data_IF_562549254372
#
_entry.id   IF_562549254372
#
_cell.length_a   1.000
_cell.length_b   1.000
_cell.length_c   1.000
_cell.angle_alpha   90.00
_cell.angle_beta   90.00
_cell.angle_gamma   90.00
#
_symmetry.space_group_name_H-M   'P 1'
#
loop_
_entity.id
_entity.type
_entity.pdbx_description
1 polymer ?
#
# COMPACT_ATOMS: atom_id res chain seq x y z
N UNK A 1 -22.79 6.08 22.19
CA UNK A 1 -22.61 7.42 21.49
C UNK A 1 -21.60 7.11 20.03
N UNK A 2 -22.05 7.40 19.01
CA UNK A 2 -20.97 8.03 17.90
C UNK A 2 -20.87 9.40 17.36
N UNK A 3 -19.35 9.76 17.31
CA UNK A 3 -19.53 11.09 16.76
C UNK A 3 -20.20 11.70 15.74
N UNK A 4 -20.78 12.17 15.01
CA UNK A 4 -21.82 12.69 14.07
C UNK A 4 -20.85 12.11 12.25
N UNK A 5 -19.89 12.64 12.76
CA UNK A 5 -18.35 12.40 11.43
C UNK A 5 -18.29 11.23 11.44
N UNK A 6 -18.24 10.33 12.10
CA UNK A 6 -18.06 8.64 12.05
C UNK A 6 -20.00 7.92 11.57
N UNK A 7 -20.95 8.76 11.51
CA UNK A 7 -22.61 8.28 11.82
C UNK A 7 -22.32 7.37 10.10
N UNK A 8 -22.03 7.92 9.02
CA UNK A 8 -21.61 6.98 7.60
C UNK A 8 -20.80 5.37 7.82
N UNK A 9 -19.95 6.02 8.24
CA UNK A 9 -18.91 4.71 8.30
C UNK A 9 -19.26 3.56 9.19
N UNK A 10 -19.89 3.97 10.39
CA UNK A 10 -21.01 3.55 11.61
C UNK A 10 -21.74 2.68 11.35
N UNK A 11 -22.58 2.87 9.88
CA UNK A 11 -24.12 3.10 9.34
C UNK A 11 -23.55 1.70 8.37
N UNK A 12 -22.43 2.06 7.17
CA UNK A 12 -21.93 1.21 6.35
C UNK A 12 -21.42 -0.19 6.96
N UNK A 13 -20.33 -0.03 8.55
CA UNK A 13 -20.36 -1.49 9.16
C UNK A 13 -21.70 -2.44 9.59
N UNK A 14 -22.43 -1.44 10.26
CA UNK A 14 -23.58 -2.58 10.83
C UNK A 14 -24.11 -2.87 9.84
N UNK A 15 -25.05 -2.01 8.83
CA UNK A 15 -25.48 -2.63 7.14
C UNK A 15 -24.32 -3.91 6.71
N UNK A 16 -23.24 -4.03 6.76
CA UNK A 16 -22.20 -5.01 6.00
C UNK A 16 -22.17 -5.80 7.36
N UNK A 17 -22.48 -5.73 8.62
CA UNK A 17 -22.27 -6.40 9.79
C UNK A 17 -23.87 -7.25 9.88
N UNK A 18 -24.82 -7.36 9.39
CA UNK A 18 -26.02 -7.25 9.18
C UNK A 18 -26.80 -8.14 7.87
N UNK A 19 -26.22 -7.40 7.30
CA UNK A 19 -26.63 -8.11 5.71
C UNK A 19 -25.83 -8.71 5.21
N UNK A 20 -24.51 -8.95 5.53
CA UNK A 20 -23.14 -9.41 4.32
C UNK A 20 -23.20 -10.85 3.77
N UNK A 21 -22.48 -10.22 2.29
CA UNK A 21 -21.81 -11.41 1.76
C UNK A 21 -20.85 -11.87 2.46
N UNK A 22 -20.81 -13.55 2.13
CA UNK A 22 -20.38 -14.65 2.83
C UNK A 22 -18.77 -14.12 2.48
N UNK A 23 -18.55 -13.29 1.60
CA UNK A 23 -16.98 -12.36 1.67
C UNK A 23 -16.21 -11.28 2.45
N UNK A 24 -15.36 -11.76 2.71
CA UNK A 24 -14.36 -10.17 3.03
C UNK A 24 -14.36 -9.51 2.08
N UNK A 25 -14.76 -8.04 2.27
CA UNK A 25 -14.56 -7.05 1.06
C UNK A 25 -13.28 -6.34 1.68
N UNK A 26 -11.72 -6.14 1.17
CA UNK A 26 -11.27 -4.96 1.18
C UNK A 26 -11.46 -3.98 -0.26
N UNK A 27 -11.12 -2.80 0.51
CA UNK A 27 -11.56 -1.77 -1.02
C UNK A 27 -10.34 -1.02 -0.77
N UNK A 28 -9.36 -1.27 -2.01
CA UNK A 28 -7.99 -1.08 -2.32
C UNK A 28 -8.17 0.35 -3.36
N UNK A 29 -6.83 1.55 -2.61
CA UNK A 29 -7.08 2.36 -3.36
C UNK A 29 -4.84 1.82 -3.92
N UNK A 30 -5.36 1.69 -5.51
CA UNK A 30 -3.44 1.68 -5.83
C UNK A 30 -2.93 3.15 -6.08
N UNK A 31 -1.98 3.70 -5.72
CA UNK A 31 -0.99 4.99 -6.00
C UNK A 31 0.33 4.53 -6.60
N UNK A 32 0.03 5.02 -7.85
CA UNK A 32 1.33 4.45 -8.80
C UNK A 32 1.26 3.35 -9.98
N UNK A 33 0.86 3.49 -11.43
CA UNK A 33 1.03 2.59 -12.13
C UNK A 33 1.93 2.51 -13.13
N UNK A 34 2.83 2.44 -12.73
CA UNK A 34 4.50 1.92 -13.20
C UNK A 34 4.58 0.70 -12.82
N UNK A 35 5.66 0.19 -13.23
CA UNK A 35 6.00 -1.84 -13.39
C UNK A 35 5.40 -2.16 -12.49
N UNK A 36 5.47 -1.82 -10.77
CA UNK A 36 5.09 -2.34 -9.66
C UNK A 36 3.59 -2.00 -9.80
N UNK A 37 3.24 -1.00 -10.32
CA UNK A 37 1.17 -0.52 -9.38
C UNK A 37 0.67 -1.50 -10.80
N UNK A 38 0.97 -1.57 -12.04
CA UNK A 38 0.71 -1.95 -13.12
C UNK A 38 0.68 -3.74 -12.97
N UNK A 39 1.62 -4.00 -12.66
CA UNK A 39 1.35 -5.96 -12.25
C UNK A 39 0.70 -6.09 -11.26
N UNK A 40 1.02 -5.39 -10.50
CA UNK A 40 -0.32 -5.82 -8.55
C UNK A 40 -1.74 -5.87 -9.40
N UNK A 41 -2.30 -4.61 -10.07
CA UNK A 41 -3.79 -4.48 -10.44
C UNK A 41 -4.03 -5.99 -11.35
N UNK A 42 -2.70 -6.32 -12.72
CA UNK A 42 -2.76 -7.27 -13.31
C UNK A 42 -3.17 -8.64 -12.25
N UNK A 43 -2.31 -8.97 -11.15
CA UNK A 43 -2.55 -9.93 -10.28
C UNK A 43 -3.58 -9.63 -10.04
N UNK A 44 -4.20 -8.53 -9.29
CA UNK A 44 -5.59 -8.56 -8.39
C UNK A 44 -7.08 -8.76 -9.22
N UNK A 45 -6.78 -8.84 -10.70
CA UNK A 45 -7.78 -9.32 -11.67
C UNK A 45 -7.37 -10.38 -12.35
N UNK A 46 -6.55 -11.52 -12.36
CA UNK A 46 -5.83 -12.72 -12.54
C UNK A 46 -6.30 -13.20 -11.15
N UNK A 47 -6.45 -13.03 -9.98
CA UNK A 47 -6.26 -14.10 -8.85
C UNK A 47 -8.01 -13.79 -8.08
N UNK A 48 -8.66 -13.02 -8.96
CA UNK A 48 -9.90 -11.97 -8.44
C UNK A 48 -10.76 -13.63 -7.56
N UNK A 49 -11.16 -14.29 -9.06
CA UNK A 49 -12.11 -15.72 -8.72
C UNK A 49 -11.85 -16.58 -7.78
N UNK A 50 -10.24 -16.96 -7.62
CA UNK A 50 -9.96 -17.86 -6.69
C UNK A 50 -9.61 -17.05 -5.16
N UNK A 51 -9.51 -15.77 -4.92
CA UNK A 51 -9.43 -14.99 -3.71
C UNK A 51 -10.73 -15.05 -3.03
N UNK A 52 -11.78 -14.90 -4.30
CA UNK A 52 -13.18 -14.74 -4.03
C UNK A 52 -13.53 -16.48 -3.39
N UNK A 53 -13.47 -17.54 -4.08
CA UNK A 53 -14.22 -18.50 -4.05
C UNK A 53 -13.18 -19.27 -2.97
N UNK A 54 -12.11 -19.54 -2.90
CA UNK A 54 -11.14 -19.95 -2.00
C UNK A 54 -10.51 -19.78 -0.46
N UNK A 55 -10.91 -18.47 -0.61
CA UNK A 55 -10.51 -17.22 0.59
C UNK A 55 -11.76 -16.24 0.71
N UNK A 56 -12.95 -16.82 0.80
CA UNK A 56 -14.00 -15.61 0.79
C UNK A 56 -13.50 -14.26 0.78
N UNK A 57 -12.21 -13.73 0.01
CA UNK A 57 -11.55 -12.72 -0.01
C UNK A 57 -12.23 -11.98 -1.48
N UNK A 58 -12.94 -10.64 -1.53
CA UNK A 58 -12.78 -9.69 -2.50
C UNK A 58 -11.97 -8.42 -2.30
N UNK A 59 -10.95 -8.80 -3.25
CA UNK A 59 -10.62 -6.95 -3.40
C UNK A 59 -11.33 -6.24 -4.23
N UNK A 60 -11.62 -4.95 -3.93
CA UNK A 60 -12.03 -3.89 -4.69
C UNK A 60 -11.55 -2.57 -4.66
N UNK A 61 -11.00 -2.94 -5.94
CA UNK A 61 -10.20 -1.52 -6.27
C UNK A 61 -11.32 -0.52 -6.64
N UNK A 62 -11.16 0.14 -5.75
CA UNK A 62 -11.77 1.63 -5.25
C UNK A 62 -11.28 2.96 -5.94
N UNK A 63 -10.25 2.72 -5.78
CA UNK A 63 -9.58 3.99 -6.35
C UNK A 63 -8.21 3.65 -7.26
N UNK A 64 -7.54 4.68 -8.28
CA UNK A 64 -6.45 4.59 -9.03
C UNK A 64 -5.40 5.58 -8.73
N UNK A 65 -4.26 5.96 -8.75
CA UNK A 65 -3.57 7.32 -9.07
C UNK A 65 -2.60 7.27 -9.98
N UNK A 66 -2.09 8.38 -10.36
CA UNK A 66 -0.86 8.29 -11.11
C UNK A 66 -0.50 9.70 -10.41
N UNK A 67 0.68 10.28 -11.01
CA UNK A 67 1.66 11.08 -10.70
C UNK A 67 0.77 12.87 -10.75
N UNK A 68 0.02 12.59 -11.32
CA UNK A 68 -1.45 13.57 -12.31
C UNK A 68 -2.64 13.73 -11.70
N UNK A 69 -3.03 12.34 -11.83
CA UNK A 69 -4.90 12.20 -11.48
C UNK A 69 -5.09 10.47 -10.99
N UNK A 70 -6.23 11.37 -10.36
CA UNK A 70 -6.84 10.10 -9.61
C UNK A 70 -8.31 9.68 -10.18
N UNK A 71 -8.58 8.50 -10.30
CA UNK A 71 -9.92 7.92 -10.65
C UNK A 71 -10.28 7.51 -9.15
N UNK A 72 -11.56 7.35 -9.18
CA UNK A 72 -12.57 6.67 -7.56
C UNK A 72 -14.03 6.61 -8.39
N UNK A 73 -13.96 5.37 -7.64
CA UNK A 73 -15.28 4.59 -7.67
C UNK A 73 -15.93 3.88 -6.35
N UNK A 74 -16.66 4.13 -5.19
CA UNK A 74 -16.49 3.31 -4.20
C UNK A 74 -17.11 2.08 -4.23
N UNK A 75 -17.83 1.65 -5.84
CA UNK A 75 -18.36 0.27 -5.63
C UNK A 75 -17.25 -0.64 -6.23
N UNK A 76 -16.32 0.01 -6.97
CA UNK A 76 -15.49 -0.71 -7.32
C UNK A 76 -15.24 0.04 -9.11
N UNK A 77 -13.50 -0.45 -9.62
CA UNK A 77 -13.72 -0.03 -10.83
C UNK A 77 -13.13 -0.86 -11.84
N UNK A 78 -13.44 -0.66 -12.85
CA UNK A 78 -12.99 -2.28 -13.84
C UNK A 78 -11.58 -1.65 -14.38
N UNK A 79 -11.22 -2.97 -14.05
CA UNK A 79 -9.37 -2.72 -14.13
C UNK A 79 -9.05 -2.51 -15.63
N UNK A 80 -9.78 -3.27 -16.75
CA UNK A 80 -9.76 -3.36 -18.03
C UNK A 80 -9.58 -2.50 -19.04
N UNK A 81 -9.92 -1.10 -18.30
CA UNK A 81 -10.38 0.11 -19.13
C UNK A 81 -9.71 1.41 -17.89
N UNK A 82 -8.77 1.29 -17.46
CA UNK A 82 -8.52 2.36 -16.44
C UNK A 82 -7.76 3.07 -16.62
N UNK A 83 -6.33 3.08 -17.65
CA UNK A 83 -5.68 3.70 -18.27
C UNK A 83 -6.26 4.80 -19.33
N UNK A 84 -7.02 4.00 -19.80
CA UNK A 84 -8.13 5.36 -20.93
C UNK A 84 -8.77 5.89 -19.49
N UNK A 85 -9.46 5.34 -18.51
CA UNK A 85 -9.69 6.29 -17.82
C UNK A 85 -9.59 7.74 -17.25
N UNK A 86 -7.64 7.28 -16.56
CA UNK A 86 -6.68 8.25 -15.66
C UNK A 86 -6.24 9.13 -16.72
N UNK A 87 -6.22 8.60 -18.11
CA UNK A 87 -6.21 9.76 -19.60
C UNK A 87 -7.15 10.85 -19.88
N UNK A 88 -8.45 10.57 -19.48
CA UNK A 88 -9.59 11.15 -19.35
C UNK A 88 -9.22 11.98 -18.76
N UNK A 89 -9.31 11.81 -17.28
CA UNK A 89 -9.45 12.39 -16.34
C UNK A 89 -8.35 13.62 -16.39
N UNK A 90 -7.40 13.35 -17.23
CA UNK A 90 -5.78 14.20 -16.89
C UNK A 90 -6.17 15.52 -17.50
N UNK A 91 -7.08 15.44 -18.50
CA UNK A 91 -7.55 16.23 -19.61
C UNK A 91 -8.64 17.33 -18.56
N UNK A 92 -9.45 16.72 -17.48
CA UNK A 92 -10.27 17.52 -17.28
C UNK A 92 -10.04 18.24 -15.50
N UNK A 93 -8.58 18.02 -15.19
CA UNK A 93 -8.46 18.19 -14.01
C UNK A 93 -7.08 19.53 -13.71
N UNK A 94 -7.54 20.71 -13.05
CA UNK A 94 -6.57 21.68 -12.51
C UNK A 94 -6.55 21.26 -10.89
N UNK A 95 -5.12 21.10 -10.20
CA UNK A 95 -5.33 20.88 -8.71
C UNK A 95 -5.18 19.96 -8.25
N UNK A 96 -4.73 18.67 -8.73
CA UNK A 96 -4.46 17.15 -8.41
C UNK A 96 -3.80 17.23 -6.59
N UNK A 97 -4.93 16.52 -6.06
CA UNK A 97 -4.01 16.08 -4.71
C UNK A 97 -4.52 14.49 -4.46
N UNK A 98 -3.26 13.84 -4.34
CA UNK A 98 -3.18 12.59 -4.11
C UNK A 98 -4.01 12.37 -2.53
N UNK A 99 -3.41 13.39 -1.40
CA UNK A 99 -3.94 13.35 -0.62
C UNK A 99 -5.65 13.22 -0.19
N UNK A 100 -6.43 14.88 -0.64
CA UNK A 100 -7.82 14.66 -1.05
C UNK A 100 -8.47 13.15 -1.37
N UNK A 101 -7.64 12.75 -2.74
CA UNK A 101 -8.28 11.39 -3.13
C UNK A 101 -8.02 10.94 -2.92
N UNK A 102 -7.12 9.72 -2.04
CA UNK A 102 -6.56 8.59 -1.03
C UNK A 102 -8.18 8.48 -0.19
N UNK A 103 -8.11 9.96 0.21
CA UNK A 103 -9.21 10.35 1.58
C UNK A 103 -10.34 9.96 1.00
N UNK A 104 -11.04 10.15 0.23
CA UNK A 104 -12.63 9.59 -0.53
C UNK A 104 -13.02 7.75 0.42
N UNK A 105 -11.69 7.31 0.60
CA UNK A 105 -11.64 6.01 1.19
C UNK A 105 -12.36 5.83 2.79
N UNK A 106 -11.94 6.96 3.77
CA UNK A 106 -12.13 7.30 4.70
C UNK A 106 -13.59 7.27 5.08
N UNK A 107 -14.86 6.91 4.26
CA UNK A 107 -16.08 6.50 4.73
C UNK A 107 -15.95 4.71 4.11
N UNK A 108 -15.38 4.36 3.59
CA UNK A 108 -15.45 2.95 3.71
C UNK A 108 -14.70 1.80 4.53
N UNK A 109 -15.27 0.79 4.84
CA UNK A 109 -14.92 0.03 5.91
C UNK A 109 -13.56 -0.88 4.73
N UNK A 110 -12.71 -1.52 5.86
CA UNK A 110 -11.51 -2.49 5.06
C UNK A 110 -11.25 -1.68 4.30
N UNK A 111 -10.18 -0.31 4.66
CA UNK A 111 -9.70 0.07 3.32
C UNK A 111 -8.61 0.31 3.63
N UNK A 112 -7.73 0.13 2.61
CA UNK A 112 -6.35 -0.19 2.24
C UNK A 112 -5.64 0.48 0.73
N UNK A 113 -4.85 1.40 0.89
CA UNK A 113 -3.86 2.33 0.69
C UNK A 113 -2.97 2.18 0.32
N UNK A 114 -2.60 1.48 -1.06
CA UNK A 114 -1.46 0.56 -1.52
C UNK A 114 -0.43 1.58 -2.63
N UNK A 115 0.62 1.91 -1.87
CA UNK A 115 1.99 2.76 -2.46
C UNK A 115 2.87 1.76 -3.25
N UNK A 116 3.08 2.38 -4.90
CA UNK A 116 4.06 1.39 -5.57
C UNK A 116 4.70 2.68 -6.53
N UNK A 117 4.70 3.60 -5.63
CA UNK A 117 5.87 4.95 -6.29
C UNK A 117 7.12 4.88 -5.02
N UNK A 118 7.70 5.86 -5.71
CA UNK A 118 9.17 6.33 -5.00
C UNK A 118 8.93 7.92 -4.56
N UNK A 119 7.65 8.36 -4.66
CA UNK A 119 7.42 9.66 -4.17
C UNK A 119 7.56 10.27 -2.64
N UNK A 120 7.88 11.05 -2.26
CA UNK A 120 8.21 11.80 -0.93
C UNK A 120 6.88 12.35 -0.39
N UNK A 121 6.22 12.92 -1.52
CA UNK A 121 4.64 13.77 -1.74
C UNK A 121 3.97 12.61 -0.92
N UNK A 122 3.81 11.27 -2.39
CA UNK A 122 3.05 10.15 -1.36
C UNK A 122 3.15 9.69 -0.12
N UNK A 123 4.06 9.26 0.08
CA UNK A 123 4.98 8.67 1.47
C UNK A 123 4.24 10.03 3.15
N UNK A 124 4.39 11.19 2.56
CA UNK A 124 4.03 12.41 3.71
C UNK A 124 2.61 12.17 4.32
N UNK A 125 1.81 11.70 3.52
CA UNK A 125 0.53 11.64 3.67
C UNK A 125 0.11 9.97 4.39
N UNK A 126 0.42 8.98 4.55
CA UNK A 126 0.47 8.11 5.34
C UNK A 126 0.37 8.05 6.67
N UNK A 127 0.82 9.28 7.56
CA UNK A 127 0.05 9.33 8.73
C UNK A 127 -1.30 9.87 8.77
N UNK A 128 -1.45 10.75 8.23
CA UNK A 128 -2.88 11.09 7.52
C UNK A 128 -4.30 10.02 7.50
N UNK A 129 -3.52 9.18 6.26
CA UNK A 129 -4.27 7.63 6.09
C UNK A 129 -4.61 7.48 7.39
N UNK A 130 -3.64 6.98 8.10
CA UNK A 130 -3.36 6.09 9.60
C UNK A 130 -4.63 6.37 10.06
N UNK A 131 -4.82 8.13 10.53
CA UNK A 131 -5.57 8.38 11.55
C UNK A 131 -6.55 8.35 10.46
N UNK A 132 -6.99 8.09 9.93
CA UNK A 132 -8.46 8.66 9.08
C UNK A 132 -8.94 6.59 9.03
N UNK A 133 -8.36 5.73 9.67
CA UNK A 133 -8.33 4.17 9.71
C UNK A 133 -8.49 3.65 8.68
N UNK A 134 -7.41 4.10 8.09
CA UNK A 134 -7.03 3.64 6.20
C UNK A 134 -5.54 2.74 6.50
N UNK A 135 -5.36 1.26 6.14
CA UNK A 135 -4.20 0.32 5.99
C UNK A 135 -3.32 1.10 5.02
N UNK A 136 -2.11 1.40 5.56
CA UNK A 136 -1.05 1.48 3.86
C UNK A 136 -0.29 0.56 3.83
N UNK A 137 -0.24 -0.17 2.98
CA UNK A 137 0.58 -1.32 2.27
C UNK A 137 1.92 -0.31 1.31
N UNK A 138 2.71 -0.69 1.61
CA UNK A 138 3.65 0.22 0.88
C UNK A 138 5.18 -0.78 0.22
N UNK A 139 5.61 -0.70 -0.96
CA UNK A 139 6.70 -0.52 -2.01
C UNK A 139 7.91 0.80 -1.81
N UNK A 140 7.29 2.28 -1.74
CA UNK A 140 7.72 2.92 -1.32
C UNK A 140 8.33 2.77 -0.38
N UNK A 141 10.16 2.92 0.09
CA UNK A 141 11.03 2.90 0.92
C UNK A 141 11.18 3.99 1.82
N UNK A 142 10.50 5.42 1.29
CA UNK A 142 10.99 6.69 2.07
C UNK A 142 10.82 6.54 3.81
N UNK A 143 9.39 6.67 3.91
CA UNK A 143 8.54 6.07 5.19
C UNK A 143 8.87 5.43 6.21
N UNK A 144 9.56 4.21 6.06
CA UNK A 144 9.98 3.28 6.48
C UNK A 144 11.65 3.33 6.78
N UNK A 145 12.06 4.09 5.75
CA UNK A 145 13.74 4.63 6.03
C UNK A 145 13.49 6.12 6.90
N UNK A 146 13.12 6.93 7.20
CA UNK A 146 12.52 8.19 7.59
C UNK A 146 13.14 8.28 8.90
N UNK A 147 13.33 9.38 9.56
CA UNK A 147 13.65 9.67 10.58
C UNK A 147 12.97 8.65 12.14
N UNK A 148 13.70 8.01 12.44
CA UNK A 148 13.11 7.15 13.71
C UNK A 148 11.64 7.27 14.06
N UNK A 149 11.49 8.77 14.89
CA UNK A 149 10.60 8.97 15.75
C UNK A 149 9.25 9.12 14.67
N UNK A 150 9.36 9.56 13.26
CA UNK A 150 8.32 9.47 12.48
C UNK A 150 8.31 8.16 11.69
N UNK A 151 8.90 7.10 12.19
CA UNK A 151 8.57 5.48 11.82
C UNK A 151 7.67 4.93 12.87
N UNK A 152 8.45 5.34 14.12
CA UNK A 152 8.03 4.91 15.23
C UNK A 152 6.05 5.91 15.74
N UNK A 153 5.89 6.95 15.05
CA UNK A 153 4.53 7.52 14.52
C UNK A 153 4.10 6.58 14.16
N UNK A 154 4.15 6.26 13.12
CA UNK A 154 3.56 5.50 11.63
C UNK A 154 2.86 4.39 12.46
N UNK A 155 3.52 3.44 12.67
CA UNK A 155 3.64 2.33 13.64
C UNK A 155 2.15 2.35 14.33
N UNK A 156 2.96 3.18 15.67
CA UNK A 156 1.90 3.79 17.48
C UNK A 156 0.73 3.99 16.34
N UNK A 157 0.15 4.61 15.52
CA UNK A 157 -0.70 5.31 14.92
C UNK A 157 -1.36 4.11 14.12
N UNK A 158 -0.80 3.30 13.64
CA UNK A 158 -1.47 1.86 12.65
C UNK A 158 -1.55 1.22 14.25
N UNK A 159 -1.12 1.02 15.02
CA UNK A 159 -1.84 0.31 16.48
C UNK A 159 -3.08 0.68 17.21
N UNK A 160 -2.75 1.98 17.60
CA UNK A 160 -4.05 2.86 17.97
C UNK A 160 -5.19 2.68 17.36
N UNK A 161 -5.17 2.69 15.85
CA UNK A 161 -6.33 2.68 15.03
C UNK A 161 -6.71 1.25 14.87
N UNK A 162 -6.30 0.20 15.36
CA UNK A 162 -6.28 -1.16 14.50
C UNK A 162 -6.62 -1.55 13.34
N UNK A 163 -5.28 -0.73 12.42
CA UNK A 163 -5.64 -0.64 10.79
C UNK A 163 -3.65 -1.19 10.76
N UNK A 164 -3.27 -1.12 9.59
CA UNK A 164 -1.86 -1.80 9.36
C UNK A 164 -1.01 -0.89 8.30
N UNK A 165 0.08 -0.87 8.75
CA UNK A 165 1.70 -0.45 8.36
C UNK A 165 2.76 -1.39 7.89
N UNK A 166 2.56 -1.56 6.19
CA UNK A 166 2.97 -2.55 6.30
C UNK A 166 4.07 -2.55 5.19
N UNK A 167 4.97 -2.98 4.93
CA UNK A 167 6.31 -2.33 4.35
C UNK A 167 7.06 -3.76 3.81
N UNK A 168 6.86 -5.21 3.60
CA UNK A 168 7.65 -6.35 3.49
C UNK A 168 8.79 -5.84 2.12
N UNK A 169 7.70 -5.45 1.04
CA UNK A 169 9.12 -5.62 -0.27
C UNK A 169 10.33 -3.87 -0.31
N UNK A 170 9.91 -3.75 0.79
CA UNK A 170 11.21 -2.72 1.31
C UNK A 170 12.13 -3.73 1.26
N UNK A 171 12.68 -4.24 1.83
CA UNK A 171 13.96 -5.03 2.23
C UNK A 171 14.04 -6.59 1.41
N UNK A 172 14.42 -7.19 0.70
CA UNK A 172 15.36 -8.57 0.55
C UNK A 172 13.72 -8.73 -0.62
N UNK A 173 13.14 -7.97 -1.55
CA UNK A 173 12.46 -7.52 -2.73
C UNK A 173 11.12 -8.44 -2.18
N UNK A 174 10.55 -10.05 -3.03
CA UNK A 174 9.97 -10.64 -2.90
C UNK A 174 10.27 -11.50 -1.23
N UNK A 175 11.28 -11.51 -0.76
CA UNK A 175 11.18 -12.38 0.64
C UNK A 175 10.57 -11.89 1.54
N UNK A 176 10.20 -12.90 2.44
CA UNK A 176 9.07 -12.50 3.65
C UNK A 176 10.08 -12.51 4.55
N UNK A 177 10.62 -11.32 5.03
CA UNK A 177 11.98 -11.02 5.89
C UNK A 177 11.40 -10.60 7.32
N UNK A 178 10.31 -9.04 7.21
CA UNK A 178 9.93 -7.95 7.97
C UNK A 178 8.95 -9.30 8.63
N UNK A 179 7.65 -9.50 8.11
CA UNK A 179 6.91 -10.45 8.62
C UNK A 179 7.67 -11.33 9.28
N UNK A 180 8.16 -12.14 8.88
CA UNK A 180 9.33 -13.61 9.39
C UNK A 180 9.55 -13.08 10.47
N UNK A 181 10.53 -11.79 10.80
CA UNK A 181 11.19 -10.92 12.23
C UNK A 181 10.45 -11.00 12.90
N UNK A 182 8.51 -9.93 12.41
CA UNK A 182 8.16 -9.58 13.58
C UNK A 182 6.82 -10.69 13.86
N UNK A 183 7.02 -12.29 13.48
CA UNK A 183 6.02 -13.16 13.99
C UNK A 183 7.02 -13.47 14.99
N UNK A 184 8.58 -14.21 14.62
CA UNK A 184 9.33 -14.46 15.52
C UNK A 184 9.05 -13.38 17.25
N UNK A 185 9.48 -12.68 16.81
CA UNK A 185 9.34 -11.51 18.10
C UNK A 185 8.15 -11.66 18.76
N UNK A 186 6.84 -11.57 18.21
CA UNK A 186 5.62 -12.18 18.60
C UNK A 186 5.38 -13.52 18.98
N UNK A 187 5.89 -14.17 18.99
CA UNK A 187 6.28 -15.44 19.75
C UNK A 187 7.21 -15.14 20.89
N UNK A 188 7.83 -14.58 21.14
CA UNK A 188 8.78 -14.16 22.17
C UNK A 188 9.75 -14.83 22.01
N UNK A 189 10.56 -15.02 20.91
CA UNK A 189 11.71 -15.82 20.41
C UNK A 189 12.56 -14.33 20.34
N UNK A 190 13.57 -14.24 20.49
CA UNK A 190 14.50 -13.32 20.58
C UNK A 190 15.67 -13.37 19.23
N UNK A 191 15.82 -12.53 18.69
CA UNK A 191 16.90 -12.73 17.36
C UNK A 191 18.20 -12.09 17.94
N UNK A 192 19.09 -13.31 17.78
CA UNK A 192 20.20 -12.97 18.54
C UNK A 192 21.28 -12.63 16.92
N UNK A 193 21.58 -12.73 16.07
CA UNK A 193 21.97 -12.30 14.63
C UNK A 193 21.24 -12.04 13.31
N UNK A 194 21.41 -11.44 12.60
CA UNK A 194 21.06 -11.77 11.41
C UNK A 194 21.92 -11.49 10.24
N UNK A 195 22.12 -12.18 9.31
CA UNK A 195 22.89 -12.27 8.52
C UNK A 195 22.35 -12.40 6.82
N UNK A 196 22.43 -11.34 6.45
CA UNK A 196 21.84 -11.37 4.85
C UNK A 196 22.41 -10.57 3.61
N UNK A 197 21.99 -10.75 2.68
CA UNK A 197 22.36 -9.98 1.45
C UNK A 197 20.96 -9.10 1.27
N UNK A 198 20.98 -7.99 1.83
CA UNK A 198 19.06 -7.35 1.75
C UNK A 198 19.70 -6.30 0.58
N UNK A 199 20.17 -6.08 0.02
CA UNK A 199 20.03 -4.85 -1.61
C UNK A 199 20.44 -5.93 -2.87
N UNK A 200 19.73 -5.98 -3.74
CA UNK A 200 20.27 -6.38 -4.88
C UNK A 200 21.17 -5.37 -5.57
N UNK A 201 20.88 -3.97 -5.53
CA UNK A 201 21.54 -3.19 -6.14
C UNK A 201 23.03 -3.03 -5.60
N UNK A 202 22.92 -3.39 -4.63
CA UNK A 202 24.32 -3.35 -3.36
C UNK A 202 25.14 -4.11 -3.99
N UNK A 203 24.51 -5.75 -3.52
CA UNK A 203 25.30 -6.79 -3.84
C UNK A 203 25.56 -6.83 -5.43
N UNK A 204 25.12 -6.58 -6.84
CA UNK A 204 25.33 -6.15 -8.05
C UNK A 204 26.53 -5.35 -8.02
N UNK A 205 26.60 -4.28 -7.75
CA UNK A 205 28.22 -2.88 -7.04
C UNK A 205 28.82 -3.84 -6.73
N UNK A 206 28.72 -4.53 -5.72
CA UNK A 206 30.08 -5.14 -4.89
C UNK A 206 30.53 -6.26 -5.54
N UNK A 207 29.89 -7.13 -6.25
CA UNK A 207 30.21 -8.26 -7.36
C UNK A 207 30.84 -7.65 -8.33
N UNK A 208 30.25 -6.68 -9.09
CA UNK A 208 30.85 -5.65 -10.17
C UNK A 208 32.30 -5.13 -9.99
N UNK A 209 32.33 -4.67 -8.78
CA UNK A 209 34.22 -3.78 -8.91
C UNK A 209 35.25 -5.14 -8.37
N UNK A 210 36.25 -4.91 -9.47
CA UNK A 210 37.09 -5.71 -9.53
C UNK A 210 38.13 -5.00 -9.75
N UNK A 211 39.49 -5.02 -9.25
CA UNK A 211 40.43 -4.23 -9.24
C UNK A 211 40.57 -3.27 -10.45
N UNK A 212 40.13 -3.76 -11.84
CA UNK A 212 40.04 -3.17 -13.12
C UNK A 212 38.97 -2.65 -13.88
N UNK A 213 37.82 -2.56 -13.20
CA UNK A 213 36.62 -1.68 -13.27
C UNK A 213 36.88 -0.44 -12.23
N UNK A 214 36.63 0.54 -13.03
CA UNK A 214 36.76 2.05 -11.82
C UNK A 214 35.43 2.11 -11.33
N UNK A 215 34.93 2.39 -9.78
CA UNK A 215 33.91 2.30 -9.02
C UNK A 215 32.71 3.38 -10.25
N UNK A 216 33.15 4.36 -10.29
CA UNK A 216 32.09 5.23 -11.23
C UNK A 216 31.79 4.72 -12.48
N UNK A 217 32.23 3.41 -13.21
CA UNK A 217 32.04 2.41 -14.24
C UNK A 217 30.61 1.68 -13.98
N UNK A 218 31.13 1.07 -12.65
CA UNK A 218 30.26 0.14 -12.18
C UNK A 218 28.83 0.94 -11.67
N UNK A 219 28.51 1.89 -11.44
CA UNK A 219 27.77 2.63 -11.15
C UNK A 219 26.40 3.77 -12.21
N UNK A 220 26.93 3.52 -13.50
CA UNK A 220 26.46 3.74 -14.81
C UNK A 220 25.75 2.91 -15.16
#
# INVERSE_FOLDING_TARGET
VIPTQQLSKTMNVLHDSFFLSENNVLNVFVCGVGTVGAQLLEQIQQQYSTLLTQQHLQLNVVGIANSRTAIFDPEGLELSNYREQLKQQERCGDGFSIKQAALQMANLYNSVFVDCTASAEVSSIYLSLLENNISVVTANKIAASSEYDHYIKLKQTALDRGVKFLFETNVGAGLPIIGTINDLRNSGDKILRIEAVLSGTLNFIFNEIAADVPFSETIR
#
